data_IF_786119635785
#
_entry.id   IF_786119635785
#
_cell.length_a   1.000
_cell.length_b   1.000
_cell.length_c   1.000
_cell.angle_alpha   90.00
_cell.angle_beta   90.00
_cell.angle_gamma   90.00
#
_symmetry.space_group_name_H-M   'P 1'
#
loop_
_entity.id
_entity.type
_entity.pdbx_description
1 polymer ?
#
# COMPACT_ATOMS: atom_id res chain seq x y z
N UNK A 1 27.27 57.11 -48.11
CA UNK A 1 26.55 55.97 -48.25
C UNK A 1 26.63 55.20 -46.89
N UNK A 2 27.58 55.36 -45.81
CA UNK A 2 27.97 54.59 -44.70
C UNK A 2 26.65 54.45 -43.29
N UNK A 3 26.28 55.59 -43.43
CA UNK A 3 25.13 55.63 -42.06
C UNK A 3 24.07 54.31 -42.30
N UNK A 4 23.45 54.45 -43.60
CA UNK A 4 22.54 53.16 -44.24
C UNK A 4 23.05 51.67 -44.10
N UNK A 5 24.16 51.54 -44.49
CA UNK A 5 25.01 50.05 -44.05
C UNK A 5 25.05 49.73 -42.51
N UNK A 6 25.39 50.55 -42.06
CA UNK A 6 25.12 50.95 -40.06
C UNK A 6 23.64 50.25 -39.60
N UNK A 7 22.81 51.15 -39.86
CA UNK A 7 21.57 51.13 -39.40
C UNK A 7 20.94 49.18 -39.90
N UNK A 8 21.19 48.98 -40.99
CA UNK A 8 20.83 47.33 -41.49
C UNK A 8 21.89 46.56 -40.91
N UNK A 9 22.89 46.72 -40.36
CA UNK A 9 23.82 45.78 -40.08
C UNK A 9 23.10 45.44 -38.40
N UNK A 10 22.93 46.96 -38.19
CA UNK A 10 21.99 46.99 -36.38
C UNK A 10 20.70 46.04 -36.68
N UNK A 11 20.08 46.20 -37.51
CA UNK A 11 18.99 45.68 -37.83
C UNK A 11 18.94 43.55 -37.95
N UNK A 12 19.67 43.58 -38.89
CA UNK A 12 20.48 41.89 -39.11
C UNK A 12 20.95 41.86 -37.94
N UNK A 13 21.82 42.18 -36.88
CA UNK A 13 22.33 41.32 -35.23
C UNK A 13 20.94 41.44 -34.76
N UNK A 14 20.07 42.77 -34.74
CA UNK A 14 19.05 42.55 -33.83
C UNK A 14 17.75 41.25 -34.30
N UNK A 15 17.85 41.31 -35.11
CA UNK A 15 16.98 40.18 -35.55
C UNK A 15 17.58 38.77 -35.29
N UNK A 16 18.91 38.70 -35.42
CA UNK A 16 19.51 37.42 -34.89
C UNK A 16 19.76 36.44 -33.45
N UNK A 17 19.68 38.07 -32.42
CA UNK A 17 19.46 37.92 -31.10
C UNK A 17 18.01 38.07 -31.15
N UNK A 18 17.33 38.20 -31.52
CA UNK A 18 15.11 38.05 -31.21
C UNK A 18 14.88 36.54 -31.84
N UNK A 19 15.45 35.82 -32.71
CA UNK A 19 15.36 34.41 -33.55
C UNK A 19 16.68 33.85 -32.33
N UNK A 20 17.71 33.86 -31.84
CA UNK A 20 18.24 33.27 -31.30
C UNK A 20 17.50 32.29 -29.80
N UNK A 21 16.53 33.38 -29.11
CA UNK A 21 15.71 32.51 -28.14
C UNK A 21 14.49 31.44 -28.39
N UNK A 22 14.48 31.37 -29.42
CA UNK A 22 13.85 30.10 -30.18
C UNK A 22 14.27 28.50 -29.95
N UNK A 23 15.92 28.44 -29.43
CA UNK A 23 16.57 27.47 -29.33
C UNK A 23 16.57 27.11 -27.49
N UNK A 24 15.27 27.54 -27.02
CA UNK A 24 14.99 26.73 -25.78
C UNK A 24 14.71 25.06 -26.04
N UNK A 25 15.96 24.29 -25.31
CA UNK A 25 15.44 22.81 -25.34
C UNK A 25 13.87 22.67 -24.69
N UNK A 26 13.26 21.51 -25.17
CA UNK A 26 11.92 21.06 -24.84
C UNK A 26 12.46 21.32 -23.21
N UNK A 27 11.79 22.00 -22.36
CA UNK A 27 11.86 21.45 -20.87
C UNK A 27 11.55 20.03 -20.44
N UNK A 28 12.47 19.15 -20.55
CA UNK A 28 11.80 17.77 -20.47
C UNK A 28 11.19 17.52 -19.17
N UNK A 29 9.44 17.67 -19.08
CA UNK A 29 9.07 17.05 -18.25
C UNK A 29 9.54 16.19 -17.12
N UNK A 30 9.55 15.80 -16.11
CA UNK A 30 9.89 14.59 -15.37
C UNK A 30 8.84 13.55 -15.24
N UNK A 31 8.91 12.23 -16.01
CA UNK A 31 8.60 11.21 -16.02
C UNK A 31 7.72 10.85 -14.97
N UNK A 32 6.54 10.31 -15.19
CA UNK A 32 5.66 9.97 -13.78
C UNK A 32 6.48 9.18 -12.71
N UNK A 33 7.48 8.06 -13.21
CA UNK A 33 8.17 7.99 -11.94
C UNK A 33 9.22 8.77 -11.68
N UNK A 34 9.94 9.93 -12.40
CA UNK A 34 10.47 10.76 -11.37
C UNK A 34 9.77 12.01 -10.59
N UNK A 35 8.78 11.88 -11.13
CA UNK A 35 8.04 12.58 -9.97
C UNK A 35 7.55 12.23 -9.25
N UNK A 36 7.16 10.55 -8.99
CA UNK A 36 7.10 10.01 -7.99
C UNK A 36 8.14 9.58 -6.98
N UNK A 37 9.34 9.82 -7.43
CA UNK A 37 10.76 9.96 -6.67
C UNK A 37 10.72 11.39 -5.94
N UNK A 38 10.50 12.66 -6.74
CA UNK A 38 10.18 13.90 -6.34
C UNK A 38 9.64 14.24 -5.33
N UNK A 39 8.29 13.50 -5.20
CA UNK A 39 6.90 13.44 -4.36
C UNK A 39 7.31 12.77 -2.75
N UNK A 40 8.21 11.58 -2.93
CA UNK A 40 9.40 10.73 -1.64
C UNK A 40 9.93 12.00 -1.26
N UNK A 41 10.94 12.62 -1.90
CA UNK A 41 12.19 13.19 -1.24
C UNK A 41 11.42 14.46 -0.99
N UNK A 42 10.40 14.95 -1.44
CA UNK A 42 10.06 16.19 -0.96
C UNK A 42 9.37 15.95 0.39
N UNK A 43 8.43 14.99 0.83
CA UNK A 43 7.61 14.30 2.26
C UNK A 43 8.97 14.39 3.03
N UNK A 44 10.17 13.81 2.81
CA UNK A 44 11.07 13.42 3.56
C UNK A 44 11.56 14.95 3.90
N UNK A 45 11.93 15.62 3.28
CA UNK A 45 12.64 17.26 3.16
C UNK A 45 11.64 17.86 4.17
N UNK A 46 10.21 17.51 4.27
CA UNK A 46 9.35 18.34 5.09
C UNK A 46 9.27 18.28 6.55
N UNK A 47 8.98 16.83 6.75
CA UNK A 47 8.66 15.88 7.63
C UNK A 47 9.83 14.93 8.04
N UNK A 48 11.14 15.19 7.67
CA UNK A 48 12.37 13.96 8.51
C UNK A 48 12.24 15.38 9.47
N UNK A 49 12.98 14.62 10.67
CA UNK A 49 13.12 15.20 12.07
C UNK A 49 14.37 16.13 12.22
N UNK A 50 15.30 15.03 11.63
CA UNK A 50 17.01 15.60 11.64
C UNK A 50 17.02 16.63 10.06
N UNK A 51 17.13 17.89 10.75
CA UNK A 51 17.37 18.85 9.20
C UNK A 51 18.75 18.71 8.82
N UNK A 52 19.62 18.07 9.49
CA UNK A 52 21.03 18.12 8.62
C UNK A 52 20.72 16.66 7.81
N UNK A 53 19.33 15.71 7.62
CA UNK A 53 19.76 14.99 7.00
C UNK A 53 20.77 13.71 7.25
N UNK A 54 20.98 13.73 8.33
CA UNK A 54 22.44 12.74 8.61
C UNK A 54 23.97 13.07 7.78
N UNK A 55 23.97 14.72 8.07
CA UNK A 55 25.06 15.41 7.58
C UNK A 55 25.12 15.52 5.69
N UNK A 56 23.94 15.37 5.36
CA UNK A 56 23.91 14.97 3.72
C UNK A 56 23.47 16.33 2.94
N UNK A 57 23.56 16.93 2.11
CA UNK A 57 23.07 17.46 0.91
C UNK A 57 21.81 17.06 0.29
N UNK A 58 20.97 17.20 1.06
CA UNK A 58 19.73 16.59 0.34
C UNK A 58 19.58 16.71 -1.17
N UNK A 59 19.78 18.28 -0.89
CA UNK A 59 18.89 18.39 -2.40
C UNK A 59 19.86 17.81 -3.32
N UNK A 60 21.33 17.79 -3.28
CA UNK A 60 21.95 16.97 -4.44
C UNK A 60 21.88 15.50 -4.69
N UNK A 61 21.14 14.70 -3.07
CA UNK A 61 20.53 13.48 -3.34
C UNK A 61 19.67 13.34 -4.37
N UNK A 62 18.54 14.39 -4.75
CA UNK A 62 17.73 14.56 -5.27
C UNK A 62 18.11 14.60 -6.68
N UNK A 63 19.11 15.29 -7.04
CA UNK A 63 19.68 15.64 -8.51
C UNK A 63 20.47 14.62 -8.83
N UNK A 64 21.41 14.14 -7.87
CA UNK A 64 21.76 12.58 -8.42
C UNK A 64 20.92 11.50 -9.21
N UNK A 65 19.86 11.40 -8.31
CA UNK A 65 18.69 10.41 -8.82
C UNK A 65 18.33 10.19 -9.51
N UNK A 66 18.22 11.62 -9.86
CA UNK A 66 16.69 12.42 -11.24
C UNK A 66 18.13 12.83 -12.28
N UNK A 67 19.14 12.22 -12.77
CA UNK A 67 20.33 12.29 -13.61
C UNK A 67 20.15 11.27 -14.52
N UNK A 68 19.67 10.07 -14.07
CA UNK A 68 19.55 8.42 -14.28
C UNK A 68 17.64 8.75 -14.59
N UNK A 69 17.78 7.97 -16.00
CA UNK A 69 15.97 7.52 -15.75
C UNK A 69 15.87 7.24 -15.16
N UNK A 70 14.47 7.03 -14.44
CA UNK A 70 13.82 5.94 -13.84
C UNK A 70 12.46 5.28 -14.87
N UNK A 71 13.20 3.87 -15.11
CA UNK A 71 12.30 3.60 -16.07
C UNK A 71 11.09 3.38 -15.86
N UNK A 72 10.77 2.66 -14.58
CA UNK A 72 9.99 1.47 -13.38
C UNK A 72 9.64 2.25 -12.53
N UNK A 73 8.17 1.22 -11.92
CA UNK A 73 7.76 1.43 -10.71
C UNK A 73 9.01 1.06 -10.10
N UNK A 74 9.64 -0.40 -10.24
CA UNK A 74 10.28 -1.25 -9.08
C UNK A 74 11.92 -0.16 -9.04
N UNK A 75 12.27 0.30 -10.40
CA UNK A 75 13.57 0.74 -10.35
C UNK A 75 13.19 1.95 -9.62
N UNK A 76 12.19 2.83 -9.84
CA UNK A 76 11.74 3.92 -8.81
C UNK A 76 11.92 3.74 -6.89
N UNK A 77 11.20 2.37 -6.82
CA UNK A 77 11.03 2.21 -5.11
C UNK A 77 12.50 1.89 -4.92
N UNK A 78 13.68 1.31 -5.58
CA UNK A 78 14.55 0.92 -5.16
C UNK A 78 15.36 2.03 -5.02
N UNK A 79 15.77 3.39 -6.02
CA UNK A 79 16.03 4.40 -5.75
C UNK A 79 15.33 5.09 -4.49
N UNK A 80 14.14 5.39 -3.99
CA UNK A 80 13.43 5.58 -3.22
C UNK A 80 14.23 4.36 -1.68
N UNK A 81 14.37 3.58 -1.92
CA UNK A 81 14.99 2.69 -0.59
C UNK A 81 16.15 3.04 -0.53
N UNK A 82 16.73 3.01 -1.83
CA UNK A 82 18.49 3.63 -1.17
C UNK A 82 18.55 4.95 -0.97
N UNK A 83 17.60 6.29 -1.32
CA UNK A 83 17.56 7.94 -1.25
C UNK A 83 17.32 7.49 0.87
N UNK A 84 16.26 6.65 1.25
CA UNK A 84 16.19 6.79 2.72
C UNK A 84 17.64 5.77 3.29
N UNK A 85 17.75 4.88 2.73
CA UNK A 85 18.70 3.91 3.24
C UNK A 85 19.93 5.04 3.31
N UNK A 86 20.17 5.74 2.87
CA UNK A 86 21.14 6.88 3.23
C UNK A 86 21.11 7.41 4.83
N UNK A 87 20.01 7.56 5.04
CA UNK A 87 19.65 8.51 6.55
C UNK A 87 19.98 7.35 7.86
N UNK A 88 20.92 6.56 7.28
CA UNK A 88 20.65 5.12 8.70
C UNK A 88 19.42 5.19 9.76
N UNK A 89 18.21 5.54 9.20
CA UNK A 89 17.48 5.57 10.35
C UNK A 89 16.11 4.34 9.82
N UNK A 90 16.68 2.97 10.44
CA UNK A 90 15.55 2.11 10.55
C UNK A 90 13.96 2.41 10.58
N UNK A 91 13.85 3.48 10.80
CA UNK A 91 12.31 3.72 10.99
C UNK A 91 11.73 4.57 9.70
N UNK A 92 12.77 5.15 9.00
CA UNK A 92 12.37 5.82 7.61
C UNK A 92 12.43 4.95 7.05
N UNK A 93 11.34 4.31 6.58
CA UNK A 93 11.08 3.47 5.05
C UNK A 93 9.67 3.65 4.29
N UNK A 94 10.01 3.13 2.97
CA UNK A 94 8.99 3.30 1.92
C UNK A 94 8.33 2.07 2.33
N UNK A 95 6.93 2.50 1.75
CA UNK A 95 5.65 1.38 2.23
C UNK A 95 5.52 0.81 0.42
N UNK A 96 5.51 -0.10 0.38
CA UNK A 96 4.89 0.13 -1.39
C UNK A 96 2.98 -0.37 -0.82
N UNK A 97 2.14 -0.53 -1.80
CA UNK A 97 1.10 -0.27 -2.08
C UNK A 97 0.47 -1.21 -0.82
N UNK A 98 0.50 -2.47 -1.47
CA UNK A 98 0.15 -4.16 -0.39
C UNK A 98 0.52 -3.68 0.84
N UNK A 99 2.31 -3.17 1.41
CA UNK A 99 2.58 -3.07 2.21
C UNK A 99 1.89 -2.73 3.27
N UNK A 100 1.57 -0.97 3.00
CA UNK A 100 0.90 0.22 3.32
C UNK A 100 -0.57 -0.34 3.54
N UNK A 101 -0.83 -1.10 2.70
CA UNK A 101 -2.66 -1.67 2.84
C UNK A 101 -2.45 -2.62 4.04
N UNK A 102 -1.68 -3.83 4.41
CA UNK A 102 -1.99 -4.60 5.54
C UNK A 102 -1.51 -4.08 6.39
N UNK A 103 -0.45 -2.38 7.05
CA UNK A 103 -0.15 -2.04 7.80
C UNK A 103 -1.47 -1.15 8.12
N UNK A 104 -2.40 -0.36 7.09
CA UNK A 104 -3.58 -0.06 7.63
C UNK A 104 -4.28 -1.03 7.92
N UNK A 105 -4.67 -2.30 7.80
CA UNK A 105 -5.90 -2.91 8.24
C UNK A 105 -5.56 -3.67 9.83
N UNK A 106 -4.14 -3.94 9.94
CA UNK A 106 -3.42 -3.95 11.27
C UNK A 106 -3.60 -2.52 12.22
N UNK A 107 -3.34 -1.93 11.82
CA UNK A 107 -2.88 -0.50 12.43
C UNK A 107 -4.77 0.15 13.20
N UNK A 108 -5.33 -0.01 11.82
CA UNK A 108 -6.99 1.04 11.96
C UNK A 108 -7.74 -0.20 13.35
N UNK A 109 -7.32 -1.15 13.32
CA UNK A 109 -8.25 -2.18 14.50
C UNK A 109 -9.49 -2.58 13.22
N UNK A 110 -9.35 -2.40 12.14
CA UNK A 110 -10.03 -3.02 10.78
C UNK A 110 -9.99 -4.41 10.61
N UNK A 111 -9.73 -5.24 12.09
CA UNK A 111 -9.87 -6.90 11.61
C UNK A 111 -11.63 -6.66 11.04
N UNK A 112 -12.10 -6.58 9.66
CA UNK A 112 -12.82 -6.57 8.90
C UNK A 112 -13.33 -8.07 8.68
N UNK A 113 -13.73 -8.63 8.62
CA UNK A 113 -14.10 -10.34 8.85
C UNK A 113 -15.85 -10.46 9.33
N UNK A 114 -15.61 -11.81 9.76
CA UNK A 114 -17.04 -12.38 10.14
C UNK A 114 -17.02 -12.39 11.61
N UNK A 115 -15.82 -12.40 12.61
CA UNK A 115 -15.93 -12.33 14.20
C UNK A 115 -15.53 -13.45 14.86
N UNK A 116 -14.77 -14.71 14.25
CA UNK A 116 -15.02 -15.78 14.92
C UNK A 116 -13.27 -15.87 14.79
N UNK A 117 -13.17 -16.97 16.67
CA UNK A 117 -12.11 -17.14 16.53
C UNK A 117 -12.17 -18.39 16.59
N UNK A 118 -11.21 -19.07 16.26
CA UNK A 118 -10.88 -20.90 14.97
C UNK A 118 -9.45 -21.50 15.85
N UNK A 119 -9.56 -22.38 15.93
CA UNK A 119 -8.22 -23.12 16.42
C UNK A 119 -8.98 -24.80 15.21
N UNK A 120 -7.45 -25.22 15.59
CA UNK A 120 -7.67 -26.99 15.10
C UNK A 120 -7.91 -27.68 16.33
N UNK A 121 -8.79 -28.49 16.00
CA UNK A 121 -9.05 -29.41 17.33
C UNK A 121 -7.74 -30.49 17.31
N UNK A 122 -7.00 -30.55 18.16
CA UNK A 122 -6.00 -31.54 18.72
C UNK A 122 -5.94 -32.89 18.41
N UNK A 123 -7.68 -33.29 18.54
CA UNK A 123 -7.70 -34.81 18.36
C UNK A 123 -8.28 -35.30 16.80
N UNK A 124 -8.84 -34.41 16.22
CA UNK A 124 -9.39 -34.40 14.78
C UNK A 124 -8.63 -33.95 13.67
N UNK A 125 -7.99 -32.80 14.17
CA UNK A 125 -7.27 -32.06 13.06
C UNK A 125 -8.40 -31.49 11.88
N UNK A 126 -9.19 -31.23 12.83
CA UNK A 126 -10.67 -29.99 12.27
C UNK A 126 -10.56 -28.99 12.86
N UNK A 127 -10.89 -27.78 11.51
CA UNK A 127 -11.01 -26.46 12.26
C UNK A 127 -12.17 -26.33 12.46
N UNK A 128 -12.35 -25.95 14.36
CA UNK A 128 -13.52 -25.35 15.01
C UNK A 128 -13.45 -24.30 15.41
N UNK A 129 -14.39 -23.86 15.60
CA UNK A 129 -14.81 -22.58 16.68
C UNK A 129 -14.81 -22.60 17.65
N UNK A 130 -13.40 -21.83 18.23
CA UNK A 130 -13.61 -21.25 19.54
C UNK A 130 -14.55 -20.53 20.53
N UNK A 131 -14.98 -19.81 20.08
CA UNK A 131 -16.19 -18.48 19.86
C UNK A 131 -16.14 -17.68 19.12
N UNK A 132 -17.09 -17.04 18.94
CA UNK A 132 -17.57 -15.73 18.02
C UNK A 132 -17.43 -14.77 18.82
N UNK A 133 -17.43 -13.74 18.40
CA UNK A 133 -16.78 -12.15 18.92
C UNK A 133 -18.11 -11.41 19.24
N UNK A 134 -18.75 -10.89 20.48
CA UNK A 134 -19.53 -10.29 20.79
C UNK A 134 -19.87 -9.02 19.77
N UNK A 135 -21.26 -8.95 18.90
CA UNK A 135 -21.61 -8.08 18.07
C UNK A 135 -21.72 -8.39 17.08
N UNK A 136 -20.30 -9.33 16.10
CA UNK A 136 -19.73 -9.74 15.17
C UNK A 136 -21.03 -10.36 14.35
N UNK A 137 -20.55 -10.31 12.99
CA UNK A 137 -21.65 -10.80 12.02
C UNK A 137 -21.72 -12.43 12.38
N UNK A 138 -20.95 -13.25 12.75
CA UNK A 138 -21.17 -14.54 12.81
C UNK A 138 -21.83 -15.26 14.71
N UNK A 139 -21.60 -14.16 15.87
CA UNK A 139 -22.39 -14.28 16.88
C UNK A 139 -24.09 -14.26 16.20
N UNK A 140 -24.39 -13.09 15.41
CA UNK A 140 -25.96 -12.63 14.76
C UNK A 140 -26.26 -13.50 13.91
N UNK A 141 -25.53 -14.19 13.35
CA UNK A 141 -25.80 -15.20 12.39
C UNK A 141 -25.95 -17.14 13.57
N UNK A 142 -25.99 -16.52 14.37
CA UNK A 142 -25.97 -18.21 15.52
C UNK A 142 -24.77 -19.23 15.71
N UNK A 143 -23.76 -18.50 15.10
CA UNK A 143 -22.87 -19.73 15.28
C UNK A 143 -22.26 -19.78 16.76
N UNK A 144 -22.23 -21.01 17.40
CA UNK A 144 -21.75 -21.26 18.41
C UNK A 144 -20.04 -21.88 18.93
N UNK A 145 -19.42 -21.59 20.18
CA UNK A 145 -18.54 -22.26 20.00
C UNK A 145 -18.40 -24.27 19.69
N UNK A 146 -17.54 -24.61 19.63
CA UNK A 146 -17.15 -25.88 19.21
C UNK A 146 -17.95 -26.11 18.08
N UNK A 147 -18.80 -25.46 17.19
CA UNK A 147 -18.74 -25.34 15.63
C UNK A 147 -18.01 -25.83 14.84
N UNK A 148 -18.11 -26.62 13.85
CA UNK A 148 -16.93 -27.37 12.86
C UNK A 148 -16.98 -27.01 11.87
N UNK A 149 -15.86 -25.47 11.09
CA UNK A 149 -16.18 -25.14 9.36
C UNK A 149 -15.66 -26.33 8.95
N UNK A 150 -16.68 -27.29 7.84
CA UNK A 150 -16.22 -27.97 6.90
C UNK A 150 -15.32 -26.95 5.06
N UNK A 151 -16.69 -25.91 5.17
CA UNK A 151 -16.23 -25.36 3.88
C UNK A 151 -16.39 -23.46 4.04
N UNK A 152 -15.58 -22.61 3.68
CA UNK A 152 -15.00 -21.88 3.26
C UNK A 152 -14.95 -21.21 1.85
N UNK A 153 -16.21 -20.70 1.44
CA UNK A 153 -16.60 -20.20 -0.15
C UNK A 153 -16.19 -21.54 -1.08
N UNK A 154 -16.56 -22.66 -0.45
CA UNK A 154 -17.13 -23.96 -1.22
C UNK A 154 -15.60 -24.85 -1.26
N UNK A 155 -14.69 -24.14 -0.92
CA UNK A 155 -13.17 -25.08 -0.31
C UNK A 155 -13.34 -25.56 0.81
N UNK A 156 -12.76 -26.77 0.99
CA UNK A 156 -12.70 -27.64 2.39
C UNK A 156 -11.83 -27.06 3.23
N UNK A 157 -11.83 -26.90 4.08
CA UNK A 157 -10.87 -26.37 5.76
C UNK A 157 -9.71 -27.39 5.80
N UNK A 158 -10.13 -28.80 5.07
CA UNK A 158 -9.12 -29.98 5.43
C UNK A 158 -7.84 -30.07 4.72
N UNK A 159 -8.24 -28.55 3.43
CA UNK A 159 -7.07 -28.42 2.53
C UNK A 159 -6.43 -27.00 2.99
N UNK A 160 -7.00 -26.46 3.71
CA UNK A 160 -7.15 -25.07 4.24
C UNK A 160 -5.52 -25.21 5.85
N UNK A 161 -4.48 -24.22 5.70
CA UNK A 161 -3.80 -24.22 6.87
C UNK A 161 -4.86 -23.00 7.68
N UNK A 162 -4.59 -22.98 9.18
CA UNK A 162 -5.26 -22.37 9.86
C UNK A 162 -5.04 -20.64 9.60
N UNK A 163 -4.11 -20.12 9.31
CA UNK A 163 -4.05 -18.88 8.38
C UNK A 163 -4.42 -18.41 7.22
N UNK A 164 -4.61 -19.53 6.05
CA UNK A 164 -5.33 -19.33 5.23
C UNK A 164 -6.69 -19.62 5.02
N UNK A 165 -7.56 -20.41 6.45
CA UNK A 165 -8.62 -20.33 7.01
C UNK A 165 -8.94 -18.53 7.13
N UNK A 166 -8.29 -18.35 7.97
CA UNK A 166 -8.84 -17.07 8.47
C UNK A 166 -8.56 -15.84 7.68
N UNK A 167 -7.26 -15.92 6.70
CA UNK A 167 -7.77 -14.61 5.50
C UNK A 167 -8.70 -15.22 4.93
N UNK A 168 -9.53 -16.17 4.79
CA UNK A 168 -10.10 -16.35 3.49
C UNK A 168 -11.59 -15.85 4.16
N UNK A 169 -12.13 -15.88 5.33
CA UNK A 169 -12.77 -14.79 6.59
C UNK A 169 -12.88 -13.93 6.49
N UNK A 170 -11.54 -12.94 6.39
CA UNK A 170 -10.89 -12.06 6.26
C UNK A 170 -11.33 -11.26 4.79
N UNK A 171 -11.81 -9.39 5.10
CA UNK A 171 -12.08 -9.07 3.63
C UNK A 171 -12.43 -8.13 3.64
N UNK A 172 -12.52 -7.52 2.94
CA UNK A 172 -13.34 -6.30 2.46
C UNK A 172 -14.55 -5.93 3.54
N UNK A 173 -14.85 -4.62 4.03
CA UNK A 173 -16.45 -4.64 4.57
C UNK A 173 -17.67 -4.78 3.42
N UNK A 174 -18.62 -5.22 3.96
CA UNK A 174 -19.66 -5.49 3.11
C UNK A 174 -19.71 -6.67 1.95
N UNK A 175 -18.55 -7.34 2.04
CA UNK A 175 -18.52 -8.50 1.16
C UNK A 175 -18.98 -9.55 1.86
N UNK A 176 -19.54 -10.45 1.02
CA UNK A 176 -20.04 -11.85 2.06
C UNK A 176 -18.86 -12.86 1.55
N UNK A 177 -19.33 -13.76 2.67
CA UNK A 177 -18.25 -15.20 2.46
C UNK A 177 -19.66 -16.14 2.77
N UNK A 178 -19.21 -17.56 2.43
CA UNK A 178 -19.87 -18.18 2.98
C UNK A 178 -19.42 -19.60 3.83
N UNK A 179 -19.80 -19.70 5.19
CA UNK A 179 -19.30 -20.91 5.85
C UNK A 179 -20.18 -22.35 5.60
N UNK A 180 -19.82 -23.43 5.33
CA UNK A 180 -20.23 -24.16 5.93
C UNK A 180 -20.05 -25.06 7.44
N UNK A 181 -21.10 -24.72 8.13
CA UNK A 181 -20.79 -25.01 9.68
C UNK A 181 -21.61 -26.34 9.94
N UNK A 182 -21.13 -27.27 11.02
CA UNK A 182 -21.87 -28.58 11.61
C UNK A 182 -21.43 -28.27 12.89
N UNK A 183 -22.85 -28.43 13.13
CA UNK A 183 -23.14 -28.40 15.16
C UNK A 183 -22.45 -30.05 15.34
N UNK A 184 -22.15 -29.69 16.92
CA UNK A 184 -21.77 -30.99 17.23
C UNK A 184 -22.88 -32.61 17.26
N UNK A 185 -24.09 -31.86 17.25
CA UNK A 185 -24.64 -32.91 17.54
C UNK A 185 -26.26 -32.43 16.26
N UNK A 186 -25.45 -31.94 15.04
CA UNK A 186 -26.54 -31.45 13.81
C UNK A 186 -25.92 -31.11 12.53
N UNK A 187 -27.06 -31.44 11.92
CA UNK A 187 -26.65 -31.42 10.28
C UNK A 187 -25.45 -29.98 9.78
N UNK A 188 -24.87 -30.51 8.93
CA UNK A 188 -24.28 -29.33 8.15
C UNK A 188 -25.16 -28.11 7.86
N UNK A 189 -24.86 -26.89 7.76
CA UNK A 189 -25.83 -25.89 7.13
C UNK A 189 -24.91 -24.78 6.75
N UNK A 190 -25.18 -24.30 5.83
CA UNK A 190 -24.16 -23.13 4.78
C UNK A 190 -24.79 -22.30 5.24
N UNK A 191 -24.11 -20.78 6.37
CA UNK A 191 -24.26 -19.39 6.75
C UNK A 191 -23.69 -18.62 5.83
N UNK A 192 -24.58 -17.50 4.80
CA UNK A 192 -23.70 -17.06 4.19
C UNK A 192 -23.67 -15.29 5.01
N UNK A 193 -22.24 -14.94 5.48
CA UNK A 193 -22.18 -14.07 6.40
C UNK A 193 -21.34 -12.84 5.66
N UNK A 194 -21.73 -11.71 5.88
CA UNK A 194 -21.72 -10.00 5.76
C UNK A 194 -20.50 -10.12 6.41
N UNK A 195 -19.21 -9.46 5.67
CA UNK A 195 -17.79 -9.01 6.57
C UNK A 195 -17.92 -7.77 7.33
N UNK A 196 -17.91 -7.53 8.11
CA UNK A 196 -18.08 -5.79 8.98
C UNK A 196 -16.64 -5.70 9.67
N UNK A 197 -16.77 -4.74 10.38
CA UNK A 197 -15.74 -4.07 11.44
C UNK A 197 -15.99 -4.57 12.73
N UNK A 198 -14.54 -5.27 12.96
CA UNK A 198 -14.87 -6.15 14.39
C UNK A 198 -14.12 -4.67 15.36
N UNK A 199 -14.99 -4.33 15.85
CA UNK A 199 -14.90 -3.69 17.18
C UNK A 199 -14.07 -4.42 18.82
N UNK A 200 -13.01 -4.76 18.81
CA UNK A 200 -12.61 -5.04 20.12
C UNK A 200 -12.69 -4.53 21.11
N UNK A 201 -13.52 -4.55 21.91
CA UNK A 201 -14.26 -4.06 23.27
C UNK A 201 -12.80 -4.31 24.37
N UNK A 202 -12.36 -3.81 24.27
CA UNK A 202 -11.05 -4.44 25.86
C UNK A 202 -11.34 -4.14 27.33
N UNK A 203 -11.17 -5.20 27.50
CA UNK A 203 -11.49 -5.38 29.33
C UNK A 203 -11.08 -4.64 30.27
#
# INVERSE_FOLDING_TARGET
>A
MHKRAFWVGLLLICQIVFVFPLWTPSALALTEEQKLFSEAWRIVSQAYVDESFNDQDWWMVRQKALEKRLDNREATYAAIEKMLGSLDDPFTRLLKPNQYRSLKVNTSGELSGVGLQIALDAETGELEVIAPIAGSPAEKAGIQPRDRILEIDGILTSELSLDEAASRMRGAKGTTVTLKIQAKEGEARSIELVRDRIALNPV
#
